data_IF_434928268531
#
_entry.id   IF_434928268531
#
_cell.length_a   1.000
_cell.length_b   1.000
_cell.length_c   1.000
_cell.angle_alpha   90.00
_cell.angle_beta   90.00
_cell.angle_gamma   90.00
#
_symmetry.space_group_name_H-M   'P 1'
#
loop_
_entity.id
_entity.type
_entity.pdbx_description
1 polymer ?
#
# COMPACT_ATOMS: atom_id res chain seq x y z
N UNK A 1 -25.77 2.02 9.83
CA UNK A 1 -25.64 3.82 10.78
C UNK A 1 -24.72 4.33 10.27
N UNK A 2 -23.91 5.44 10.94
CA UNK A 2 -22.85 6.45 10.41
C UNK A 2 -22.05 5.52 9.98
N UNK A 3 -21.28 5.03 10.60
CA UNK A 3 -20.32 3.98 10.32
C UNK A 3 -20.48 3.40 8.97
N UNK A 4 -21.83 2.61 8.56
CA UNK A 4 -21.58 2.06 7.27
C UNK A 4 -22.27 2.84 6.58
N UNK A 5 -22.46 3.78 6.76
CA UNK A 5 -23.24 5.21 5.56
C UNK A 5 -21.60 5.68 4.67
N UNK A 6 -20.79 5.68 5.77
CA UNK A 6 -19.39 5.97 5.46
C UNK A 6 -18.18 5.13 4.90
N UNK A 7 -18.72 3.98 4.43
CA UNK A 7 -18.06 2.70 4.12
C UNK A 7 -17.05 1.69 5.43
N UNK A 8 -17.41 2.07 6.80
CA UNK A 8 -16.85 1.68 7.64
C UNK A 8 -15.01 1.89 7.39
N UNK A 9 -14.59 2.54 6.90
CA UNK A 9 -13.52 2.60 6.40
C UNK A 9 -12.57 1.20 5.54
N UNK A 10 -13.17 0.64 4.98
CA UNK A 10 -12.78 -0.51 3.76
C UNK A 10 -12.59 0.13 2.79
N UNK A 11 -11.51 -0.35 2.25
CA UNK A 11 -10.88 -0.04 0.71
C UNK A 11 -12.22 -0.34 -0.41
N UNK A 12 -12.20 0.04 -1.21
CA UNK A 12 -13.15 -0.15 -2.28
C UNK A 12 -12.90 0.54 -3.34
N UNK A 13 -13.03 0.28 -4.39
CA UNK A 13 -12.75 1.16 -6.28
C UNK A 13 -14.31 2.32 -6.17
N UNK A 14 -13.35 3.25 -5.93
CA UNK A 14 -14.57 4.60 -5.99
C UNK A 14 -15.77 4.57 -7.27
N UNK A 15 -16.54 5.10 -7.57
CA UNK A 15 -17.86 4.92 -8.43
C UNK A 15 -16.74 6.07 -9.26
N UNK A 16 -17.36 5.68 -10.60
CA UNK A 16 -16.44 6.89 -11.90
C UNK A 16 -14.76 5.96 -12.36
N UNK A 17 -14.43 4.37 -11.08
CA UNK A 17 -12.80 4.02 -11.82
C UNK A 17 -13.45 2.82 -11.92
N UNK A 18 -13.12 1.72 -12.78
CA UNK A 18 -12.75 0.39 -13.03
C UNK A 18 -11.69 0.01 -12.26
N UNK A 19 -11.71 -1.34 -12.10
CA UNK A 19 -10.86 -2.67 -11.12
C UNK A 19 -9.78 -2.43 -11.65
N UNK A 20 -9.55 -1.84 -13.07
CA UNK A 20 -8.02 -2.14 -13.23
C UNK A 20 -7.56 -0.65 -12.86
N UNK A 21 -8.10 0.61 -12.98
CA UNK A 21 -8.04 1.94 -12.44
C UNK A 21 -7.14 1.48 -10.91
N UNK A 22 -8.07 1.24 -9.81
CA UNK A 22 -7.95 0.44 -8.61
C UNK A 22 -6.72 0.19 -8.66
N UNK A 23 -6.77 -1.18 -9.47
CA UNK A 23 -5.47 -2.14 -8.95
C UNK A 23 -3.97 -1.05 -9.74
N UNK A 24 -4.36 -0.58 -10.37
CA UNK A 24 -3.24 0.47 -11.12
C UNK A 24 -2.68 1.25 -9.50
N UNK A 25 -3.73 1.72 -9.47
CA UNK A 25 -3.25 2.73 -8.45
C UNK A 25 -3.09 1.82 -6.72
N UNK A 26 -3.25 0.64 -6.69
CA UNK A 26 -2.48 0.53 -5.70
C UNK A 26 -1.28 -0.78 -6.06
N UNK A 27 -0.77 -0.74 -7.44
CA UNK A 27 0.45 -1.23 -7.56
C UNK A 27 1.52 -0.09 -7.59
N UNK A 28 1.22 0.86 -8.65
CA UNK A 28 2.21 2.81 -8.11
C UNK A 28 2.17 2.89 -7.10
N UNK A 29 1.36 3.25 -6.32
CA UNK A 29 0.94 3.53 -5.02
C UNK A 29 2.02 2.72 -3.95
N UNK A 30 1.81 1.34 -3.85
CA UNK A 30 2.74 0.82 -2.99
C UNK A 30 4.42 0.41 -3.62
N UNK A 31 4.47 0.48 -4.88
CA UNK A 31 6.01 0.89 -5.40
C UNK A 31 6.36 1.96 -5.00
N UNK A 32 5.70 2.82 -4.95
CA UNK A 32 6.88 4.38 -4.25
C UNK A 32 7.11 4.29 -2.74
N UNK A 33 6.35 3.29 -1.98
CA UNK A 33 6.34 3.79 -0.61
C UNK A 33 7.11 2.12 -0.82
N UNK A 34 7.50 0.91 -1.16
CA UNK A 34 8.26 -0.10 -0.90
C UNK A 34 9.75 0.55 -1.43
N UNK A 35 10.01 1.18 -2.60
CA UNK A 35 10.70 1.69 -3.00
C UNK A 35 11.55 3.08 -1.99
N UNK A 36 10.46 3.42 -1.80
CA UNK A 36 11.00 4.40 -0.58
C UNK A 36 11.31 3.85 0.53
N UNK A 37 11.04 2.46 0.74
CA UNK A 37 11.85 1.57 1.80
C UNK A 37 13.50 1.45 1.55
N UNK A 38 12.94 0.57 0.64
CA UNK A 38 14.41 0.36 0.29
C UNK A 38 15.76 1.05 -0.04
N UNK A 39 15.37 2.56 -0.44
CA UNK A 39 16.20 3.96 -0.60
C UNK A 39 16.50 4.60 0.99
N UNK A 40 15.25 4.12 2.01
CA UNK A 40 15.51 4.80 3.16
C UNK A 40 16.51 3.64 4.16
N UNK A 41 16.51 2.52 3.68
CA UNK A 41 17.40 1.33 4.10
C UNK A 41 19.14 1.97 4.84
N UNK A 42 19.30 2.18 5.84
CA UNK A 42 20.53 2.73 6.08
C UNK A 42 21.65 0.74 6.25
N UNK A 43 22.32 0.80 4.70
CA UNK A 43 23.32 -0.72 4.96
C UNK A 43 24.50 -0.74 5.83
N UNK A 44 24.50 0.77 7.03
CA UNK A 44 25.63 0.47 7.81
C UNK A 44 24.76 0.44 9.44
N UNK A 45 23.56 -0.24 9.24
CA UNK A 45 23.11 0.36 10.80
C UNK A 45 22.03 -0.94 10.53
N UNK A 46 21.72 -2.14 11.35
CA UNK A 46 21.44 -2.85 11.68
C UNK A 46 20.75 -2.75 12.75
N UNK A 47 19.51 -3.41 12.64
CA UNK A 47 18.52 -3.31 13.68
C UNK A 47 19.31 -4.48 15.15
N UNK A 48 19.30 -4.16 16.12
CA UNK A 48 20.03 -4.96 17.57
C UNK A 48 19.16 -6.84 17.25
N UNK A 49 20.66 -7.25 16.78
CA UNK A 49 20.70 -8.46 16.80
C UNK A 49 19.54 -9.33 15.66
N UNK A 50 19.55 -8.49 14.57
CA UNK A 50 19.29 -8.80 13.07
C UNK A 50 19.63 -8.00 12.29
N UNK A 51 19.61 -9.43 10.59
CA UNK A 51 19.72 -9.05 9.31
C UNK A 51 19.12 -7.51 9.13
N UNK A 52 17.82 -7.26 9.67
CA UNK A 52 17.09 -6.35 9.43
C UNK A 52 18.16 -4.77 9.61
N UNK A 53 18.07 -4.13 8.12
CA UNK A 53 18.59 -2.36 8.32
C UNK A 53 17.37 -1.69 8.81
N UNK A 54 18.50 -0.43 9.35
CA UNK A 54 17.77 0.54 10.29
C UNK A 54 17.16 1.60 9.23
N UNK A 55 15.41 1.49 9.23
CA UNK A 55 15.09 2.78 8.37
C UNK A 55 15.04 4.08 8.61
N UNK A 56 14.88 4.89 7.81
CA UNK A 56 14.88 6.15 8.26
C UNK A 56 13.10 6.46 8.24
N UNK A 57 12.63 6.55 9.35
CA UNK A 57 11.31 6.41 9.18
C UNK A 57 10.66 7.98 8.43
N UNK A 58 11.02 8.74 8.50
CA UNK A 58 10.45 10.51 7.94
C UNK A 58 10.42 10.04 6.26
N UNK A 59 11.20 9.64 5.57
CA UNK A 59 11.09 9.44 3.74
C UNK A 59 10.04 8.38 4.03
N UNK A 60 9.59 7.53 4.51
CA UNK A 60 8.83 6.39 4.81
C UNK A 60 7.02 6.49 5.22
N UNK A 61 7.46 7.68 6.09
CA UNK A 61 5.87 8.14 6.43
C UNK A 61 5.54 9.42 5.13
N UNK A 62 6.14 10.01 4.84
CA UNK A 62 5.73 11.11 3.83
C UNK A 62 5.58 10.38 2.51
N UNK A 63 6.41 9.41 2.08
CA UNK A 63 5.73 8.34 0.79
C UNK A 63 4.64 8.19 1.20
N UNK A 64 4.31 7.56 2.20
CA UNK A 64 2.71 6.90 2.61
C UNK A 64 1.95 8.14 2.30
N UNK A 65 1.84 9.66 2.80
CA UNK A 65 1.60 10.77 2.97
C UNK A 65 0.99 11.10 1.33
N UNK A 66 2.21 10.99 0.77
CA UNK A 66 1.96 11.38 -0.94
C UNK A 66 1.14 10.45 -1.59
N UNK A 67 1.22 9.24 -1.17
CA UNK A 67 -0.03 8.11 -2.54
C UNK A 67 -1.01 8.78 -1.55
N UNK A 68 -1.38 8.77 0.00
CA UNK A 68 -2.61 9.20 0.22
C UNK A 68 -3.10 10.24 -0.41
N UNK A 69 -2.65 11.20 -0.78
CA UNK A 69 -3.54 12.04 -1.50
C UNK A 69 -3.31 11.86 -2.68
N UNK A 70 -3.06 10.96 -3.70
CA UNK A 70 -2.98 10.54 -5.12
C UNK A 70 -4.16 9.36 -4.60
N UNK A 71 -4.25 8.80 -4.15
CA UNK A 71 -5.00 7.22 -4.32
C UNK A 71 -6.08 7.47 -3.45
N UNK A 72 -6.28 8.20 -2.64
CA UNK A 72 -7.71 8.48 -1.43
C UNK A 72 -8.91 8.49 -2.71
N UNK A 73 -8.98 9.64 -3.37
CA UNK A 73 -10.18 9.54 -4.39
C UNK A 73 -10.28 7.99 -5.26
N UNK A 74 -9.40 7.59 -5.35
CA UNK A 74 -9.44 5.87 -6.15
C UNK A 74 -10.06 4.92 -5.34
N UNK A 75 -9.39 4.70 -4.26
CA UNK A 75 -9.69 3.31 -3.94
C UNK A 75 -9.64 3.39 -2.39
N UNK A 76 -9.40 4.47 -1.80
CA UNK A 76 -9.62 4.98 -0.37
C UNK A 76 -7.91 4.78 0.17
N UNK A 77 -6.83 4.67 -0.72
CA UNK A 77 -5.85 3.77 -0.24
C UNK A 77 -5.54 3.13 0.48
N UNK A 78 -5.80 1.87 -0.40
CA UNK A 78 -5.19 0.62 0.64
C UNK A 78 -3.46 0.32 1.03
N UNK A 79 -2.30 0.15 -0.37
CA UNK A 79 -1.20 0.15 -0.12
C UNK A 79 -0.53 -0.79 0.95
N UNK A 80 -1.39 -1.54 2.02
CA UNK A 80 -1.41 -2.32 2.94
C UNK A 80 -1.96 -3.37 3.06
N UNK A 81 -2.22 -4.54 2.73
CA UNK A 81 -3.19 -5.86 2.49
C UNK A 81 -3.62 -6.17 4.17
N UNK A 82 -2.78 -5.68 5.51
CA UNK A 82 -3.36 -5.99 6.39
C UNK A 82 -3.99 -4.48 6.91
N UNK A 83 -4.21 -3.55 6.82
CA UNK A 83 -5.11 -2.64 6.89
C UNK A 83 -5.84 -2.88 6.33
N UNK A 84 -6.05 -3.36 4.81
CA UNK A 84 -7.19 -3.38 4.01
C UNK A 84 -7.97 -4.55 4.31
N UNK A 85 -7.67 -5.26 5.01
CA UNK A 85 -7.91 -6.85 5.69
C UNK A 85 -9.02 -6.36 6.99
N UNK A 86 -8.13 -6.25 7.99
CA UNK A 86 -8.66 -5.46 9.03
C UNK A 86 -9.74 -4.34 8.92
N UNK A 87 -10.23 -3.33 8.06
CA UNK A 87 -11.05 -2.80 7.73
C UNK A 87 -12.21 -3.96 7.45
N UNK A 88 -12.44 -4.60 6.55
CA UNK A 88 -13.23 -5.18 5.50
C UNK A 88 -13.53 -6.50 6.64
N UNK A 89 -12.85 -6.70 7.52
CA UNK A 89 -13.35 -7.84 8.45
C UNK A 89 -14.32 -7.13 9.48
N UNK A 90 -14.02 -5.96 10.00
CA UNK A 90 -15.12 -5.36 11.03
C UNK A 90 -15.55 -4.40 9.78
N UNK A 91 -15.90 -4.71 8.64
CA UNK A 91 -17.16 -3.84 8.32
C UNK A 91 -18.02 -4.48 7.49
N UNK A 92 -17.71 -6.09 7.12
CA UNK A 92 -18.05 -7.13 6.73
C UNK A 92 -19.54 -6.98 5.79
N UNK A 93 -19.18 -6.36 4.72
CA UNK A 93 -20.16 -5.65 3.74
C UNK A 93 -19.29 -6.58 2.32
N UNK A 94 -20.35 -7.12 1.45
CA UNK A 94 -20.45 -7.77 0.20
C UNK A 94 -19.44 -7.21 -0.76
N UNK A 95 -20.02 -6.02 -0.86
CA UNK A 95 -18.93 -5.41 -1.78
C UNK A 95 -17.52 -4.72 -1.13
N UNK A 96 -17.47 -4.54 0.17
CA UNK A 96 -15.53 -4.50 0.12
C UNK A 96 -15.41 -6.08 0.28
N UNK A 97 -15.94 -6.83 0.24
CA UNK A 97 -14.96 -7.74 0.02
C UNK A 97 -15.13 -8.87 -1.57
N UNK A 98 -15.69 -8.30 -2.56
CA UNK A 98 -15.67 -8.19 -4.21
C UNK A 98 -14.61 -7.50 -4.70
N UNK A 99 -13.86 -6.38 -3.62
CA UNK A 99 -12.91 -5.68 -3.86
C UNK A 99 -11.44 -5.58 -3.50
N UNK A 100 -11.44 -6.59 -2.09
CA UNK A 100 -10.58 -6.90 -1.36
C UNK A 100 -9.39 -7.46 -1.99
N UNK A 101 -9.55 -8.36 -3.04
CA UNK A 101 -8.43 -9.24 -4.13
C UNK A 101 -7.49 -8.17 -4.78
N UNK A 102 -7.70 -6.85 -4.91
CA UNK A 102 -6.99 -5.70 -5.01
C UNK A 102 -6.21 -5.12 -4.24
N UNK A 103 -6.64 -5.35 -3.32
CA UNK A 103 -5.85 -4.52 -2.00
C UNK A 103 -4.62 -5.76 -1.52
N UNK A 104 -4.43 -7.19 -2.02
CA UNK A 104 -3.46 -8.05 -2.05
C UNK A 104 -2.98 -8.05 -3.25
N UNK A 105 -3.32 -7.90 -4.69
CA UNK A 105 -2.70 -8.30 -5.47
C UNK A 105 -2.03 -6.89 -5.76
N UNK A 106 -2.75 -6.07 -5.99
CA UNK A 106 -1.34 -4.39 -6.04
C UNK A 106 -0.22 -4.42 -5.39
N UNK A 107 -1.03 -4.51 -4.27
CA UNK A 107 0.63 -4.19 -3.29
C UNK A 107 1.20 -5.45 -3.20
N UNK A 108 1.12 -6.52 -3.31
CA UNK A 108 2.48 -7.47 -3.64
C UNK A 108 3.19 -7.16 -5.02
N UNK A 109 2.25 -6.80 -6.12
CA UNK A 109 3.43 -6.55 -7.34
C UNK A 109 4.07 -5.52 -7.38
N UNK A 110 3.19 -4.34 -6.90
CA UNK A 110 4.28 -3.30 -6.40
C UNK A 110 5.03 -3.15 -5.75
N UNK A 111 5.04 -4.30 -5.04
CA UNK A 111 6.43 -4.35 -3.99
C UNK A 111 7.54 -5.39 -4.53
N UNK A 112 7.70 -6.40 -5.54
CA UNK A 112 8.16 -7.13 -6.14
C UNK A 112 8.59 -6.43 -7.14
N UNK A 113 7.56 -5.41 -8.11
CA UNK A 113 8.35 -4.28 -9.09
C UNK A 113 9.32 -3.60 -8.72
N UNK A 114 9.05 -2.71 -6.77
CA UNK A 114 9.95 -2.02 -6.41
C UNK A 114 11.55 -2.83 -5.50
N UNK A 115 11.48 -3.90 -5.21
CA UNK A 115 12.20 -4.59 -5.04
C UNK A 115 13.53 -4.94 -6.02
N UNK A 116 12.97 -5.36 -6.67
CA UNK A 116 13.30 -5.92 -8.29
C UNK A 116 13.99 -4.67 -9.11
N UNK A 117 13.20 -3.32 -9.08
CA UNK A 117 14.05 -2.40 -9.87
C UNK A 117 15.05 -2.23 -8.66
N UNK A 118 15.33 -2.07 -7.71
CA UNK A 118 16.12 -1.76 -6.37
C UNK A 118 17.49 -2.29 -6.71
N UNK A 119 17.00 -4.19 -6.68
CA UNK A 119 18.09 -4.74 -6.36
C UNK A 119 19.04 -5.08 -7.50
N UNK A 120 18.00 -4.73 -9.17
CA UNK A 120 18.62 -5.35 -10.13
C UNK A 120 18.92 -4.17 -11.06
N UNK A 121 18.02 -3.26 -11.03
CA UNK A 121 18.69 -2.12 -11.61
C UNK A 121 19.84 -0.62 -10.78
N UNK A 122 18.94 -0.42 -9.81
CA UNK A 122 19.90 0.74 -9.10
C UNK A 122 21.24 -0.17 -8.90
N UNK A 123 21.40 -1.67 -8.15
CA UNK A 123 22.13 -2.22 -7.73
C UNK A 123 22.85 -2.12 -6.58
N UNK A 124 21.72 -1.01 -5.88
CA UNK A 124 21.97 -0.05 -4.27
C UNK A 124 21.64 -1.87 -3.36
#
# INVERSE_FOLDING_TARGET
TQYELLGGGANVVSHGYTKGDGLGAEIVGTFVLVYTVFSATDAKRKARDSHVPILAPLPIGFAVFLVHLATIPITGTGINPARSLGAAIIYDKAHAWDDQWIFWVGPFIGAALAAFYHMVVIRA
#
